data_IF_679609885719
#
_entry.id   IF_679609885719
#
_cell.length_a   1.000
_cell.length_b   1.000
_cell.length_c   1.000
_cell.angle_alpha   90.00
_cell.angle_beta   90.00
_cell.angle_gamma   90.00
#
_symmetry.space_group_name_H-M   'P 1'
#
loop_
_entity.id
_entity.type
_entity.pdbx_description
1 polymer ?
#
# COMPACT_ATOMS: atom_id res chain seq x y z
N UNK A 1 1.69 11.21 28.58
CA UNK A 1 0.66 11.38 28.14
C UNK A 1 0.81 13.29 27.81
N UNK A 2 1.28 13.32 26.48
CA UNK A 2 1.28 14.65 25.65
C UNK A 2 0.58 14.92 25.01
N UNK A 3 -0.54 14.69 24.27
CA UNK A 3 -2.23 14.18 23.80
C UNK A 3 -1.91 15.80 23.49
N UNK A 4 -1.64 16.78 24.20
CA UNK A 4 -2.23 18.06 23.50
C UNK A 4 -0.89 18.91 23.73
N UNK A 5 0.15 18.49 22.79
CA UNK A 5 1.36 18.85 22.57
C UNK A 5 1.38 19.69 21.34
N UNK A 6 1.33 20.51 20.50
CA UNK A 6 1.85 20.85 19.44
C UNK A 6 2.42 19.51 17.96
N UNK A 7 3.49 18.57 18.83
CA UNK A 7 3.33 18.04 17.83
C UNK A 7 2.54 16.33 17.30
N UNK A 8 1.65 16.68 18.90
CA UNK A 8 0.64 15.84 18.95
C UNK A 8 -0.59 16.01 17.75
N UNK A 9 -0.46 16.97 18.17
CA UNK A 9 -1.71 17.81 17.03
C UNK A 9 -1.12 18.06 15.62
N UNK A 10 -0.23 18.25 15.49
CA UNK A 10 0.35 18.59 13.69
C UNK A 10 0.06 16.38 13.46
N UNK A 11 0.21 15.99 14.52
CA UNK A 11 0.30 14.73 13.64
C UNK A 11 -1.23 14.60 13.40
N UNK A 12 -2.15 14.91 14.50
CA UNK A 12 -3.95 14.42 14.96
C UNK A 12 -4.21 14.91 13.62
N UNK A 13 -3.74 16.41 13.36
CA UNK A 13 -4.75 16.76 12.22
C UNK A 13 -4.50 16.78 10.81
N UNK A 14 -3.36 15.97 10.64
CA UNK A 14 -2.93 15.50 9.30
C UNK A 14 -3.62 14.07 9.27
N UNK A 15 -3.75 13.35 10.14
CA UNK A 15 -4.59 11.90 10.18
C UNK A 15 -6.15 12.18 9.99
N UNK A 16 -6.44 13.04 10.22
CA UNK A 16 -8.03 13.42 10.70
C UNK A 16 -8.79 13.75 9.21
N UNK A 17 -7.66 15.32 8.62
CA UNK A 17 -7.80 15.64 7.36
C UNK A 17 -7.74 14.76 6.24
N UNK A 18 -6.55 14.25 5.94
CA UNK A 18 -6.10 13.41 5.13
C UNK A 18 -6.57 11.71 4.92
N UNK A 19 -6.62 11.48 6.37
CA UNK A 19 -6.81 9.70 6.40
C UNK A 19 -8.28 9.48 6.46
N UNK A 20 -8.65 10.04 7.42
CA UNK A 20 -9.98 9.55 7.97
C UNK A 20 -11.35 9.83 7.18
N UNK A 21 -10.78 11.46 6.41
CA UNK A 21 -11.93 12.11 5.85
C UNK A 21 -12.69 11.21 4.33
N UNK A 22 -11.60 10.44 4.12
CA UNK A 22 -11.90 9.47 2.78
C UNK A 22 -12.54 8.68 3.23
N UNK A 23 -12.86 8.21 4.20
CA UNK A 23 -13.05 6.98 4.73
C UNK A 23 -14.34 6.82 5.42
N UNK A 24 -15.06 5.71 4.18
CA UNK A 24 -16.58 5.53 4.17
C UNK A 24 -16.68 4.19 3.54
N UNK A 25 -17.55 3.67 4.07
CA UNK A 25 -18.08 2.13 3.46
C UNK A 25 -18.25 1.34 5.02
N UNK A 26 -18.82 -0.04 4.63
CA UNK A 26 -19.11 -0.86 5.80
C UNK A 26 -18.09 -2.24 5.44
N UNK A 27 -17.72 -2.82 6.94
CA UNK A 27 -16.84 -4.03 7.20
C UNK A 27 -17.89 -5.21 7.67
N UNK A 28 -18.06 -6.05 7.26
CA UNK A 28 -18.48 -7.17 7.82
C UNK A 28 -17.57 -7.89 8.63
N UNK A 29 -17.61 -8.24 9.74
CA UNK A 29 -16.91 -9.23 10.62
C UNK A 29 -17.58 -10.28 11.04
N UNK A 30 -17.07 -11.57 11.58
CA UNK A 30 -17.37 -12.77 11.86
C UNK A 30 -16.26 -12.21 13.23
N UNK A 31 -17.14 -12.14 14.88
CA UNK A 31 -16.54 -11.96 16.07
C UNK A 31 -16.66 -13.43 16.88
N UNK A 32 -15.36 -14.01 17.41
CA UNK A 32 -15.18 -15.46 18.33
C UNK A 32 -14.71 -15.40 19.87
N UNK A 33 -13.46 -15.34 19.51
CA UNK A 33 -13.42 -15.43 21.41
C UNK A 33 -11.88 -14.44 21.20
N UNK A 34 -12.12 -13.50 22.04
CA UNK A 34 -11.20 -12.54 22.13
C UNK A 34 -10.93 -11.39 20.97
N UNK A 35 -9.33 -11.91 20.58
CA UNK A 35 -9.11 -11.07 19.51
C UNK A 35 -8.87 -11.58 18.21
N UNK A 36 -9.92 -12.92 17.97
CA UNK A 36 -10.47 -14.08 16.94
C UNK A 36 -11.52 -13.00 16.61
N UNK A 37 -11.05 -12.84 15.00
CA UNK A 37 -12.25 -12.65 14.30
C UNK A 37 -11.87 -12.87 12.46
N UNK A 38 -12.63 -12.87 11.68
CA UNK A 38 -12.50 -12.89 10.34
C UNK A 38 -13.17 -11.71 9.57
N UNK A 39 -12.74 -11.44 8.58
CA UNK A 39 -13.40 -10.07 7.77
C UNK A 39 -14.32 -10.92 6.86
N UNK A 40 -15.46 -10.84 6.71
CA UNK A 40 -16.40 -11.60 5.80
C UNK A 40 -16.37 -10.61 4.52
N UNK A 41 -16.37 -9.66 4.66
CA UNK A 41 -16.76 -8.37 3.32
C UNK A 41 -16.56 -7.08 4.00
N UNK A 42 -15.98 -6.66 2.72
CA UNK A 42 -15.32 -4.89 3.01
C UNK A 42 -16.10 -4.04 1.85
N UNK A 43 -17.34 -3.23 1.71
CA UNK A 43 -18.10 -2.36 1.26
C UNK A 43 -17.88 -0.73 0.98
N UNK A 44 -16.65 -0.48 0.44
CA UNK A 44 -16.11 1.21 0.50
C UNK A 44 -17.31 1.64 -0.41
N UNK A 45 -17.35 2.89 0.46
CA UNK A 45 -18.42 4.10 -0.87
C UNK A 45 -17.60 4.36 -2.13
N UNK A 46 -16.17 4.82 -1.76
CA UNK A 46 -14.93 5.07 -2.54
C UNK A 46 -14.07 4.11 -2.48
N UNK A 47 -14.18 3.20 -3.59
CA UNK A 47 -12.71 1.82 -3.36
C UNK A 47 -11.44 2.42 -4.10
N UNK A 48 -10.15 2.25 -4.27
CA UNK A 48 -9.17 2.22 -5.00
C UNK A 48 -9.38 -0.04 -5.51
N UNK A 49 -9.32 -0.11 -4.97
CA UNK A 49 -9.35 -1.73 -4.92
C UNK A 49 -10.16 -2.17 -6.12
N UNK A 50 -9.95 -2.39 -7.72
CA UNK A 50 -10.85 -2.64 -8.05
C UNK A 50 -10.41 -3.83 -9.19
N UNK A 51 -10.34 -5.13 -9.21
CA UNK A 51 -10.19 -6.02 -10.27
C UNK A 51 -10.11 -6.17 -11.60
N UNK A 52 -11.33 -5.87 -11.70
CA UNK A 52 -11.68 -5.45 -13.40
C UNK A 52 -10.47 -4.89 -14.19
N UNK A 53 -9.91 -3.21 -13.25
CA UNK A 53 -8.56 -2.83 -14.06
C UNK A 53 -7.37 -3.24 -14.03
N UNK A 54 -7.44 -4.59 -13.88
CA UNK A 54 -6.32 -4.83 -13.80
C UNK A 54 -6.62 -6.47 -14.51
N UNK A 55 -7.58 -6.80 -15.19
CA UNK A 55 -7.95 -7.69 -15.81
C UNK A 55 -6.95 -8.12 -17.42
N UNK A 56 -6.59 -9.01 -17.60
CA UNK A 56 -5.98 -9.38 -19.22
C UNK A 56 -6.82 -9.94 -19.81
N UNK A 57 -8.09 -10.20 -19.65
CA UNK A 57 -8.88 -11.25 -20.67
C UNK A 57 -9.91 -9.73 -21.02
N UNK A 58 -9.66 -9.99 -22.45
CA UNK A 58 -10.17 -9.32 -23.65
C UNK A 58 -9.78 -7.73 -23.68
N UNK A 59 -9.18 -7.40 -24.36
CA UNK A 59 -8.53 -6.01 -25.26
C UNK A 59 -9.06 -4.95 -24.88
N UNK A 60 -8.93 -4.38 -23.51
CA UNK A 60 -8.25 -2.89 -24.21
C UNK A 60 -7.35 -3.00 -22.20
N UNK A 61 -6.35 -3.27 -21.90
CA UNK A 61 -5.61 -3.79 -20.46
C UNK A 61 -4.96 -2.43 -20.44
N UNK A 62 -5.07 -1.75 -19.26
CA UNK A 62 -4.15 -0.30 -18.85
C UNK A 62 -2.99 -0.45 -19.20
N UNK A 63 -2.33 -1.40 -19.01
CA UNK A 63 -0.91 -1.81 -19.47
C UNK A 63 -0.60 -3.36 -20.42
N UNK A 64 0.89 -3.28 -21.18
CA UNK A 64 1.02 -3.85 -21.57
C UNK A 64 2.31 -5.22 -20.68
N UNK A 65 2.56 -5.96 -21.46
CA UNK A 65 3.87 -6.75 -21.02
C UNK A 65 5.07 -5.79 -21.51
N UNK A 66 5.22 -4.90 -22.01
CA UNK A 66 6.34 -3.91 -22.71
C UNK A 66 6.81 -2.99 -21.87
N UNK A 67 4.66 -2.73 -20.88
CA UNK A 67 5.46 -1.31 -19.71
C UNK A 67 6.52 -2.16 -18.70
N UNK A 68 5.50 -2.93 -18.59
CA UNK A 68 6.48 -3.89 -17.32
C UNK A 68 7.89 -4.20 -17.67
N UNK A 69 8.09 -4.58 -18.79
CA UNK A 69 9.90 -4.72 -18.93
C UNK A 69 10.23 -3.46 -18.83
N UNK A 70 9.98 -2.02 -19.25
CA UNK A 70 10.24 -1.07 -19.18
C UNK A 70 10.68 -0.36 -17.75
N UNK A 71 9.79 -0.74 -17.05
CA UNK A 71 9.53 -0.87 -15.50
C UNK A 71 11.01 -1.09 -14.99
N UNK A 72 11.06 -2.29 -15.31
CA UNK A 72 12.06 -3.10 -14.82
C UNK A 72 13.18 -2.78 -15.28
N UNK A 73 13.49 -2.16 -16.10
CA UNK A 73 15.21 -1.86 -17.19
C UNK A 73 15.27 -0.27 -16.18
N UNK A 74 14.23 0.16 -15.74
CA UNK A 74 14.85 1.57 -14.96
C UNK A 74 15.47 1.11 -13.78
N UNK A 75 14.73 -0.03 -12.71
CA UNK A 75 15.52 -0.35 -11.95
C UNK A 75 16.83 -0.90 -11.64
N UNK A 76 17.58 -1.28 -12.75
CA UNK A 76 18.75 -2.23 -13.04
C UNK A 76 20.10 -1.48 -12.68
N UNK A 77 20.24 -0.16 -12.62
CA UNK A 77 21.19 0.39 -12.15
C UNK A 77 21.02 0.64 -10.52
N UNK A 78 19.58 0.76 -10.02
CA UNK A 78 19.82 0.97 -8.31
C UNK A 78 20.73 -0.39 -8.03
N UNK A 79 20.14 -1.36 -9.00
CA UNK A 79 20.41 -2.66 -8.28
C UNK A 79 21.54 -3.02 -7.86
N UNK A 80 22.69 -2.37 -9.31
CA UNK A 80 24.06 -2.82 -8.91
C UNK A 80 24.45 -1.47 -8.44
N UNK A 81 24.04 -0.75 -8.35
CA UNK A 81 24.51 0.11 -7.36
C UNK A 81 24.73 -0.15 -5.80
N UNK A 82 23.48 -0.27 -5.05
CA UNK A 82 22.90 -1.67 -4.06
C UNK A 82 23.98 -2.83 -3.72
N UNK A 83 24.46 -3.11 -4.92
CA UNK A 83 25.42 -4.22 -4.89
C UNK A 83 26.31 -3.89 -4.33
N UNK A 84 26.99 -3.63 -4.90
CA UNK A 84 28.45 -2.74 -4.93
C UNK A 84 28.57 -2.35 -2.93
N UNK A 85 27.80 -1.43 -2.60
CA UNK A 85 27.20 -0.73 -1.62
C UNK A 85 27.33 -2.09 -1.03
N UNK A 86 26.79 -3.08 -1.08
CA UNK A 86 27.15 -4.30 -0.25
C UNK A 86 28.06 -4.64 -0.01
N UNK A 87 28.74 -5.23 -1.54
CA UNK A 87 29.91 -5.69 -1.13
C UNK A 87 31.12 -4.77 -0.28
N UNK A 88 31.12 -2.66 -0.50
CA UNK A 88 31.71 -2.47 0.54
C UNK A 88 31.10 -2.29 1.63
N UNK A 89 30.01 -2.72 2.11
CA UNK A 89 30.12 -2.85 3.85
C UNK A 89 30.14 -4.38 4.21
N UNK A 90 31.43 -5.24 3.52
CA UNK A 90 31.61 -6.35 4.06
C UNK A 90 30.23 -7.44 4.13
N UNK A 91 29.36 -7.47 3.83
CA UNK A 91 28.38 -8.64 3.84
C UNK A 91 28.45 -9.46 3.05
N UNK A 92 29.59 -9.72 2.83
CA UNK A 92 29.92 -11.49 2.22
C UNK A 92 30.46 -12.37 3.55
N UNK A 93 29.53 -12.73 3.66
CA UNK A 93 29.89 -14.58 4.79
C UNK A 93 28.39 -14.98 3.88
#
# INVERSE_FOLDING_TARGET
>A
GRWLDPEAIALKKALVEVVAKPISGKVTLQLRRGNDYSILNTEPVKGIYNPESLSMEKTSSMFSQEDRIGQLEVLSLNIQDTRKLRELLGENN
#
